data_IF_871332724179
#
_entry.id   IF_871332724179
#
_cell.length_a   1.000
_cell.length_b   1.000
_cell.length_c   1.000
_cell.angle_alpha   90.00
_cell.angle_beta   90.00
_cell.angle_gamma   90.00
#
_symmetry.space_group_name_H-M   'P 1'
#
loop_
_entity.id
_entity.type
_entity.pdbx_description
1 polymer ?
#
# COMPACT_ATOMS: atom_id res chain seq x y z
N UNK A 1 -23.79 25.57 2.00
CA UNK A 1 -23.91 26.40 0.28
C UNK A 1 -22.61 25.11 -0.36
N UNK A 2 -21.09 25.47 0.09
CA UNK A 2 -19.80 24.89 -0.96
C UNK A 2 -20.43 23.65 -0.86
N UNK A 3 -20.88 22.65 0.18
CA UNK A 3 -20.60 21.33 0.50
C UNK A 3 -21.94 20.80 0.25
N UNK A 4 -22.75 21.34 0.13
CA UNK A 4 -24.57 21.09 -0.55
C UNK A 4 -24.17 20.76 -2.08
N UNK A 5 -23.28 21.49 -2.85
CA UNK A 5 -23.30 21.82 -4.10
C UNK A 5 -22.38 20.81 -4.64
N UNK A 6 -21.51 20.24 -3.67
CA UNK A 6 -20.89 18.99 -4.33
C UNK A 6 -21.61 17.92 -3.94
N UNK A 7 -21.89 17.81 -2.90
CA UNK A 7 -22.96 17.03 -3.14
C UNK A 7 -23.87 16.35 -3.88
N UNK A 8 -24.70 17.36 -4.06
CA UNK A 8 -25.53 17.72 -5.35
C UNK A 8 -24.72 17.55 -7.06
N UNK A 9 -23.64 17.98 -7.00
CA UNK A 9 -22.84 17.45 -8.04
C UNK A 9 -22.00 15.73 -7.78
N UNK A 10 -22.47 15.13 -7.31
CA UNK A 10 -21.51 13.62 -6.99
C UNK A 10 -20.35 13.79 -6.48
N UNK A 11 -19.74 14.71 -5.89
CA UNK A 11 -18.34 14.75 -5.83
C UNK A 11 -17.64 14.46 -4.45
N UNK A 12 -19.03 14.55 -3.24
CA UNK A 12 -18.48 13.79 -1.88
C UNK A 12 -19.06 12.44 -1.92
N UNK A 13 -18.02 11.51 -1.51
CA UNK A 13 -18.16 10.17 -1.82
C UNK A 13 -17.96 9.54 -0.24
N UNK A 14 -18.73 9.04 0.17
CA UNK A 14 -18.80 8.11 2.02
C UNK A 14 -19.13 7.13 1.54
N UNK A 15 -17.67 6.40 2.48
CA UNK A 15 -17.19 5.34 2.61
C UNK A 15 -17.34 4.61 0.95
N UNK A 16 -16.41 5.57 -0.16
CA UNK A 16 -16.12 5.48 -1.30
C UNK A 16 -17.59 5.31 -2.23
N UNK A 17 -19.06 5.17 -1.74
CA UNK A 17 -19.95 5.41 -2.52
C UNK A 17 -20.08 6.95 -3.03
N UNK A 18 -20.82 7.89 -3.76
CA UNK A 18 -21.39 9.50 -3.52
C UNK A 18 -22.65 9.19 -2.88
N UNK A 19 -22.34 10.11 -1.93
CA UNK A 19 -23.74 10.91 -1.28
C UNK A 19 -24.79 11.15 -2.04
N UNK A 20 -26.12 10.70 -1.23
CA UNK A 20 -27.22 11.04 -1.74
C UNK A 20 -27.83 12.55 -1.50
N UNK A 21 -27.36 12.59 -0.13
CA UNK A 21 -28.05 13.87 0.21
C UNK A 21 -27.40 14.54 1.23
N UNK A 22 -27.26 15.60 1.71
CA UNK A 22 -26.55 16.45 2.55
C UNK A 22 -26.69 16.01 4.12
N UNK A 23 -27.96 15.28 4.13
CA UNK A 23 -28.56 14.66 5.66
C UNK A 23 -28.28 13.42 5.72
N UNK A 24 -27.19 12.86 4.99
CA UNK A 24 -26.55 11.32 5.16
C UNK A 24 -26.14 11.13 6.72
N UNK A 25 -26.25 10.44 7.48
CA UNK A 25 -25.99 10.15 8.72
C UNK A 25 -24.66 9.68 8.19
N UNK A 26 -23.33 10.32 9.33
CA UNK A 26 -22.38 9.23 9.61
C UNK A 26 -21.99 9.78 10.84
N UNK A 27 -20.92 8.66 11.27
CA UNK A 27 -20.21 8.63 12.37
C UNK A 27 -19.09 9.60 12.37
N UNK A 28 -18.11 9.25 13.41
CA UNK A 28 -16.79 9.54 13.50
C UNK A 28 -15.59 8.94 12.62
N UNK A 29 -16.32 7.60 12.45
CA UNK A 29 -15.22 6.36 12.09
C UNK A 29 -15.17 6.51 10.10
N UNK A 30 -16.39 7.24 9.90
CA UNK A 30 -17.21 7.06 8.05
C UNK A 30 -16.33 8.07 7.50
N UNK A 31 -15.71 7.44 6.47
CA UNK A 31 -14.53 7.90 5.54
C UNK A 31 -15.70 8.72 4.28
N UNK A 32 -14.75 10.42 4.74
CA UNK A 32 -15.65 11.24 3.71
C UNK A 32 -14.53 11.67 2.80
N UNK A 33 -14.40 11.41 1.73
CA UNK A 33 -13.68 12.25 0.55
C UNK A 33 -14.20 12.99 -0.53
N UNK A 34 -13.67 13.63 -1.25
CA UNK A 34 -13.89 14.41 -2.22
C UNK A 34 -13.47 13.61 -3.65
N UNK A 35 -14.64 13.71 -4.17
CA UNK A 35 -14.17 13.05 -5.84
C UNK A 35 -13.68 14.27 -6.77
N UNK A 36 -12.16 14.09 -7.39
CA UNK A 36 -11.52 14.93 -8.19
C UNK A 36 -11.52 14.25 -9.67
N UNK A 37 -12.71 14.62 -10.01
CA UNK A 37 -13.07 14.25 -11.48
C UNK A 37 -12.11 14.50 -12.83
N UNK A 38 -10.62 14.69 -11.82
CA UNK A 38 -9.16 14.99 -12.71
C UNK A 38 -8.34 14.02 -11.73
N UNK A 39 -8.51 13.39 -10.91
CA UNK A 39 -7.61 12.67 -10.31
C UNK A 39 -7.27 11.11 -10.91
N UNK A 40 -5.71 11.02 -11.65
CA UNK A 40 -5.17 10.42 -12.10
C UNK A 40 -5.46 8.30 -11.20
N UNK A 41 -5.45 8.48 -10.06
CA UNK A 41 -6.13 7.16 -9.19
C UNK A 41 -7.01 7.80 -7.65
N UNK A 42 -7.99 6.76 -7.50
CA UNK A 42 -8.83 6.41 -6.53
C UNK A 42 -8.46 7.18 -5.75
N UNK A 43 -7.46 7.19 -5.13
CA UNK A 43 -6.49 7.78 -3.86
C UNK A 43 -4.86 8.26 -4.15
N UNK A 44 -4.65 9.15 -3.26
CA UNK A 44 -3.41 9.24 -2.97
C UNK A 44 -2.10 8.33 -3.26
N UNK A 45 -2.78 6.54 -2.89
CA UNK A 45 -1.90 5.74 -2.65
C UNK A 45 -1.64 5.38 -4.02
N UNK A 46 -2.21 5.76 -4.93
CA UNK A 46 -2.00 5.22 -6.25
C UNK A 46 -0.79 6.14 -6.65
N UNK A 47 -0.33 7.50 -6.87
CA UNK A 47 0.63 8.11 -6.99
C UNK A 47 2.00 7.45 -6.51
N UNK A 48 1.98 7.05 -5.14
CA UNK A 48 3.16 6.17 -4.74
C UNK A 48 3.44 5.01 -5.01
N UNK A 49 2.64 4.27 -5.66
CA UNK A 49 3.04 2.74 -6.27
C UNK A 49 3.25 2.99 -7.47
N UNK A 50 2.30 3.96 -8.28
CA UNK A 50 3.24 4.57 -9.90
C UNK A 50 4.99 4.43 -9.60
N UNK A 51 4.53 5.73 -8.93
CA UNK A 51 5.81 6.06 -8.88
C UNK A 51 7.34 5.16 -8.53
N UNK A 52 6.58 4.19 -7.45
CA UNK A 52 7.50 3.11 -6.93
C UNK A 52 7.86 2.00 -8.35
N UNK A 53 6.77 1.71 -8.81
CA UNK A 53 6.78 0.90 -10.28
C UNK A 53 7.62 1.59 -11.42
N UNK A 54 7.89 2.85 -11.80
CA UNK A 54 8.30 3.73 -12.38
C UNK A 54 9.89 4.02 -12.43
N UNK A 55 10.40 4.02 -11.24
CA UNK A 55 11.36 3.46 -10.67
C UNK A 55 12.26 2.14 -10.78
N UNK A 56 11.13 1.42 -10.13
CA UNK A 56 11.64 -0.21 -10.49
C UNK A 56 11.10 -0.94 -11.83
N UNK A 57 11.86 -0.33 -13.10
CA UNK A 57 11.37 -0.98 -14.21
C UNK A 57 11.33 -2.12 -14.31
N UNK A 58 12.46 -3.18 -13.72
CA UNK A 58 12.25 -4.63 -13.63
C UNK A 58 11.34 -5.31 -13.17
N UNK A 59 9.94 -4.28 -12.55
CA UNK A 59 9.05 -5.20 -12.18
C UNK A 59 7.76 -5.31 -12.80
N UNK A 60 7.21 -6.46 -13.25
CA UNK A 60 6.59 -6.49 -14.35
C UNK A 60 4.91 -6.90 -13.84
N UNK A 61 4.66 -5.90 -14.17
CA UNK A 61 2.49 -5.97 -13.97
C UNK A 61 1.94 -6.89 -14.43
N UNK A 62 2.12 -6.07 -16.09
CA UNK A 62 0.97 -6.51 -16.99
C UNK A 62 1.01 -8.23 -16.87
N UNK A 63 -0.37 -8.59 -17.05
CA UNK A 63 -0.15 -10.15 -17.14
C UNK A 63 -0.41 -10.92 -15.72
N UNK A 64 -0.05 -10.72 -14.63
CA UNK A 64 0.29 -10.38 -13.61
C UNK A 64 -1.15 -11.08 -12.32
N UNK A 65 -1.23 -11.84 -11.90
CA UNK A 65 -2.04 -12.26 -10.74
C UNK A 65 -1.52 -11.34 -9.56
N UNK A 66 -1.92 -10.04 -9.04
CA UNK A 66 -1.09 -9.48 -7.79
C UNK A 66 -2.24 -9.23 -6.34
N UNK A 67 -1.10 -9.74 -5.31
CA UNK A 67 -1.92 -9.44 -4.24
C UNK A 67 -1.89 -7.96 -3.47
N UNK A 68 -2.69 -7.39 -3.43
CA UNK A 68 -2.81 -5.72 -2.92
C UNK A 68 -3.31 -6.02 -1.47
N UNK A 69 -2.53 -5.90 -0.38
CA UNK A 69 -2.58 -6.06 1.06
C UNK A 69 -2.52 -4.33 1.71
N UNK A 70 -3.61 -4.48 1.86
CA UNK A 70 -4.22 -3.05 2.36
C UNK A 70 -4.92 -2.37 1.83
N UNK A 71 -5.71 -2.79 1.00
CA UNK A 71 -6.45 -2.11 -0.69
C UNK A 71 -6.86 -0.69 -0.04
N UNK A 72 -7.51 -0.84 1.06
CA UNK A 72 -8.69 0.67 1.73
C UNK A 72 -8.87 0.67 0.57
N UNK A 73 -9.26 2.44 0.05
CA UNK A 73 -10.32 2.80 -1.08
C UNK A 73 -9.69 2.09 -2.42
N UNK A 74 -8.24 1.57 -2.60
CA UNK A 74 -8.18 0.91 -4.26
C UNK A 74 -6.77 1.13 -4.54
N UNK A 75 -6.18 2.71 -3.93
CA UNK A 75 -4.95 3.38 -4.73
C UNK A 75 -4.24 2.01 -5.74
N UNK A 76 -3.42 1.20 -4.59
CA UNK A 76 -2.60 0.32 -5.66
C UNK A 76 -3.40 -0.48 -6.23
N UNK A 77 -4.87 -1.17 -5.85
CA UNK A 77 -5.21 -1.84 -6.56
C UNK A 77 -5.78 -1.21 -8.50
N UNK A 78 -5.97 0.35 -8.57
CA UNK A 78 -6.33 0.90 -9.40
C UNK A 78 -5.28 0.70 -10.26
N UNK A 79 -3.49 1.28 -9.93
CA UNK A 79 -2.49 1.73 -9.96
C UNK A 79 -2.08 0.04 -10.82
N UNK A 80 -2.25 -1.26 -10.65
CA UNK A 80 -2.51 -2.39 -11.24
C UNK A 80 -3.42 -2.43 -12.14
N UNK A 81 -4.53 -2.10 -11.82
CA UNK A 81 -5.34 -2.07 -13.15
C UNK A 81 -5.01 -1.45 -14.55
N UNK A 82 -4.47 -0.57 -14.31
CA UNK A 82 -4.22 0.36 -15.31
C UNK A 82 -2.85 -0.30 -16.26
N UNK A 83 -2.20 -0.78 -15.24
CA UNK A 83 -1.01 -1.28 -15.55
C UNK A 83 -0.93 -3.00 -16.30
N UNK A 84 -2.08 -3.07 -16.84
CA UNK A 84 -2.40 -4.30 -17.54
C UNK A 84 -2.27 -5.67 -16.15
N UNK A 85 -2.53 -5.71 -15.32
CA UNK A 85 -2.40 -7.24 -14.65
C UNK A 85 -3.85 -7.71 -14.46
N UNK A 86 -3.67 -8.93 -14.28
CA UNK A 86 -4.61 -10.00 -15.01
C UNK A 86 -5.64 -10.25 -13.96
N UNK A 87 -5.38 -9.64 -12.73
CA UNK A 87 -6.57 -10.12 -10.98
C UNK A 87 -5.68 -9.50 -10.40
N UNK A 88 -6.56 -8.90 -9.48
CA UNK A 88 -5.59 -8.16 -7.84
C UNK A 88 -6.55 -9.47 -6.90
N UNK A 89 -6.03 -9.43 -6.20
CA UNK A 89 -6.66 -9.97 -4.67
C UNK A 89 -6.55 -8.93 -3.70
N UNK A 90 -7.70 -8.55 -3.61
CA UNK A 90 -7.48 -6.67 -2.69
C UNK A 90 -8.07 -7.24 -1.21
N UNK A 91 -7.31 -7.35 -0.16
CA UNK A 91 -7.39 -7.57 1.03
C UNK A 91 -7.11 -6.59 1.94
N UNK A 92 -8.17 -6.18 2.72
CA UNK A 92 -8.32 -5.21 3.66
C UNK A 92 -8.82 -6.07 5.37
N UNK A 93 -8.65 -5.39 6.12
CA UNK A 93 -9.12 -5.47 7.93
C UNK A 93 -10.96 -4.49 7.56
N UNK A 94 -11.04 -3.54 6.96
CA UNK A 94 -11.79 -3.18 6.55
C UNK A 94 -12.92 -3.62 6.07
N UNK A 95 -14.21 -3.12 5.64
CA UNK A 95 -15.33 -3.46 5.06
C UNK A 95 -15.82 -2.49 4.36
N UNK A 96 -16.17 -3.14 2.48
CA UNK A 96 -16.97 -1.71 1.72
C UNK A 96 -15.93 -0.26 1.23
N UNK A 97 -14.67 -0.56 1.46
CA UNK A 97 -13.89 0.58 1.57
C UNK A 97 -13.25 0.75 0.23
N UNK A 98 -12.93 0.06 -0.76
CA UNK A 98 -12.55 -0.16 -2.07
C UNK A 98 -13.46 0.75 -2.74
N UNK A 99 -13.17 1.61 -3.55
CA UNK A 99 -14.05 2.32 -4.86
C UNK A 99 -14.66 1.59 -5.25
N UNK A 100 -16.08 2.20 -5.78
CA UNK A 100 -16.91 1.58 -6.27
C UNK A 100 -17.06 1.12 -7.78
N UNK A 101 -16.48 1.80 -8.48
CA UNK A 101 -15.65 1.59 -9.60
C UNK A 101 -14.99 -0.22 -9.83
N UNK A 102 -14.12 -0.11 -8.54
CA UNK A 102 -13.34 -1.35 -8.77
C UNK A 102 -13.57 -1.96 -8.04
N UNK A 103 -15.07 -2.46 -7.71
CA UNK A 103 -15.25 -3.10 -6.92
C UNK A 103 -16.22 -3.97 -8.31
N UNK A 104 -16.59 -3.59 -8.98
CA UNK A 104 -17.26 -4.02 -10.25
C UNK A 104 -16.30 -4.44 -11.19
N UNK A 105 -15.22 -4.36 -11.04
CA UNK A 105 -14.09 -4.38 -12.20
C UNK A 105 -13.84 -6.47 -12.03
N UNK A 106 -14.24 -6.84 -12.70
CA UNK A 106 -14.34 -8.50 -12.78
C UNK A 106 -12.83 -9.32 -12.40
N UNK A 107 -11.88 -8.52 -12.29
CA UNK A 107 -10.67 -8.34 -12.44
C UNK A 107 -10.18 -8.73 -10.62
N UNK A 108 -10.99 -8.02 -9.91
CA UNK A 108 -10.62 -7.75 -8.91
C UNK A 108 -11.50 -8.71 -7.81
N UNK A 109 -10.88 -9.56 -7.32
CA UNK A 109 -11.77 -10.32 -5.93
C UNK A 109 -11.49 -9.48 -4.49
N UNK A 110 -12.03 -8.98 -3.82
CA UNK A 110 -12.59 -8.21 -2.54
C UNK A 110 -12.19 -9.59 -1.62
N UNK A 111 -11.53 -9.33 -0.50
CA UNK A 111 -10.91 -10.26 0.75
C UNK A 111 -11.24 -9.06 1.75
N UNK A 112 -12.50 -8.48 2.18
CA UNK A 112 -12.90 -7.51 3.27
C UNK A 112 -12.81 -8.27 5.16
N UNK A 113 -12.64 -7.42 5.68
CA UNK A 113 -12.50 -8.22 6.99
C UNK A 113 -11.32 -9.27 7.26
N UNK A 114 -10.30 -8.83 6.41
CA UNK A 114 -9.09 -10.19 6.67
C UNK A 114 -8.01 -9.34 7.21
N UNK A 115 -7.63 -10.32 8.16
CA UNK A 115 -6.12 -9.47 8.41
C UNK A 115 -4.80 -10.16 7.88
N UNK A 116 -4.63 -9.69 7.07
CA UNK A 116 -3.12 -9.94 6.47
C UNK A 116 -2.33 -11.07 7.09
N UNK A 117 -2.00 -10.66 8.63
CA UNK A 117 -1.58 -11.47 8.98
C UNK A 117 -1.92 -12.76 9.43
N UNK A 118 -3.31 -13.45 9.22
CA UNK A 118 -3.72 -14.54 8.79
C UNK A 118 -4.43 -15.03 7.38
N UNK A 119 -3.49 -14.01 6.45
CA UNK A 119 -4.31 -14.57 5.15
C UNK A 119 -3.47 -16.03 4.83
N UNK A 120 -4.75 -16.62 4.40
CA UNK A 120 -4.50 -18.31 4.00
C UNK A 120 -4.37 -18.24 2.16
N UNK A 121 -3.86 -18.85 1.96
CA UNK A 121 -3.90 -19.55 0.13
C UNK A 121 -5.18 -19.95 -0.06
N UNK A 122 -5.65 -20.65 0.73
CA UNK A 122 -7.48 -20.58 0.63
C UNK A 122 -8.54 -19.53 0.28
N UNK A 123 -7.81 -18.73 1.12
CA UNK A 123 -8.48 -17.68 1.25
C UNK A 123 -8.42 -16.99 -0.60
N UNK A 124 -7.16 -16.79 -0.35
CA UNK A 124 -6.46 -15.75 -1.95
C UNK A 124 -6.94 -17.16 -3.35
N UNK A 125 -6.85 -18.01 -3.15
CA UNK A 125 -7.83 -19.01 -3.95
C UNK A 125 -6.90 -18.59 -5.61
N UNK A 126 -5.99 -18.51 -5.25
CA UNK A 126 -4.69 -17.73 -6.12
C UNK A 126 -3.41 -18.47 -6.13
N UNK A 127 -2.40 -18.25 -7.53
CA UNK A 127 -1.42 -18.46 -6.96
C UNK A 127 -0.15 -17.18 -7.70
N UNK A 128 -0.18 -16.28 -6.37
CA UNK A 128 0.17 -14.53 -6.31
C UNK A 128 1.94 -14.35 -7.27
N UNK A 129 1.80 -13.98 -8.46
CA UNK A 129 3.07 -13.47 -9.21
C UNK A 129 3.29 -12.28 -8.33
N UNK A 130 3.33 -11.33 -8.10
CA UNK A 130 3.13 -9.42 -7.53
C UNK A 130 2.25 -9.71 -6.02
N UNK A 131 2.98 -8.97 -5.19
CA UNK A 131 2.83 -8.82 -3.78
C UNK A 131 3.20 -7.59 -4.06
N UNK A 132 2.21 -6.20 -3.46
CA UNK A 132 2.24 -5.13 -2.80
C UNK A 132 1.63 -4.68 -1.74
N UNK A 133 2.01 -3.74 -0.93
CA UNK A 133 1.76 -3.66 -0.02
C UNK A 133 1.74 -2.10 1.36
N UNK A 134 0.54 -1.28 0.73
CA UNK A 134 0.21 -0.33 2.10
C UNK A 134 -0.05 -0.93 3.46
N UNK A 135 0.71 -1.52 4.54
CA UNK A 135 0.01 -1.65 5.84
C UNK A 135 -0.16 -0.25 6.92
N UNK A 136 -0.93 0.01 7.53
CA UNK A 136 -0.66 0.88 8.45
C UNK A 136 -0.83 0.14 9.81
N UNK A 137 -0.45 0.47 11.22
CA UNK A 137 -0.85 -0.27 12.76
C UNK A 137 -0.31 -1.36 12.89
N UNK A 138 0.94 -2.13 11.93
CA UNK A 138 1.05 -2.92 12.13
C UNK A 138 2.88 -3.10 11.06
N UNK A 139 3.64 -3.86 12.10
CA UNK A 139 5.37 -3.74 12.01
C UNK A 139 5.01 -5.12 10.30
N UNK A 140 5.47 -4.39 9.65
CA UNK A 140 5.87 -5.54 8.31
C UNK A 140 6.14 -7.08 8.79
N UNK A 141 7.36 -6.86 9.72
CA UNK A 141 7.81 -7.65 10.46
C UNK A 141 6.86 -9.33 10.73
N UNK A 142 5.67 -9.28 10.88
CA UNK A 142 4.59 -9.57 11.68
C UNK A 142 3.97 -10.58 10.04
N UNK A 143 3.91 -9.59 8.84
CA UNK A 143 3.32 -10.12 8.12
C UNK A 143 3.27 -10.89 7.03
N UNK A 144 4.78 -10.82 6.58
CA UNK A 144 5.94 -11.28 5.78
C UNK A 144 5.69 -12.37 5.75
N UNK A 145 5.26 -13.59 6.69
CA UNK A 145 5.30 -14.78 6.74
C UNK A 145 4.30 -15.43 6.26
N UNK A 146 3.34 -14.36 6.25
CA UNK A 146 1.33 -14.79 5.35
C UNK A 146 1.77 -14.29 3.95
N UNK A 147 2.33 -13.29 3.94
CA UNK A 147 2.29 -12.72 2.33
C UNK A 147 3.39 -13.60 1.70
N UNK A 148 4.27 -14.23 1.75
CA UNK A 148 5.15 -15.35 1.58
C UNK A 148 4.34 -16.31 1.24
N UNK A 149 3.96 -16.90 2.19
CA UNK A 149 3.20 -18.13 2.17
C UNK A 149 1.95 -18.27 1.14
N UNK A 150 1.08 -17.04 0.76
CA UNK A 150 0.60 -17.15 -0.34
C UNK A 150 0.77 -17.00 -2.23
N UNK A 151 2.26 -16.57 -2.15
CA UNK A 151 3.35 -16.15 -3.53
C UNK A 151 3.81 -17.18 -3.74
N UNK A 152 4.11 -17.05 -5.17
CA UNK A 152 4.93 -18.08 -5.93
C UNK A 152 6.62 -17.67 -5.58
N UNK A 153 7.00 -18.63 -5.56
CA UNK A 153 8.89 -18.72 -5.29
C UNK A 153 9.50 -17.69 -6.44
N UNK A 154 8.71 -17.46 -7.46
CA UNK A 154 9.29 -15.97 -8.56
C UNK A 154 8.83 -14.89 -7.99
N UNK A 155 7.69 -14.76 -7.37
CA UNK A 155 6.91 -13.72 -6.79
C UNK A 155 7.81 -12.71 -6.74
N UNK A 156 7.47 -11.45 -7.70
CA UNK A 156 8.15 -9.96 -6.54
C UNK A 156 7.36 -9.48 -5.50
N UNK A 157 8.05 -8.56 -4.67
CA UNK A 157 7.01 -8.30 -3.83
C UNK A 157 7.67 -6.60 -3.60
N UNK A 158 6.27 -5.83 -4.31
CA UNK A 158 6.51 -4.38 -3.76
C UNK A 158 5.78 -3.87 -2.21
N UNK A 159 6.60 -3.85 -1.28
CA UNK A 159 6.88 -3.69 0.54
C UNK A 159 6.88 -2.10 0.65
N UNK A 160 5.96 -1.37 0.88
CA UNK A 160 5.78 0.08 1.55
C UNK A 160 6.18 -0.36 3.16
N UNK A 161 7.44 0.33 3.30
CA UNK A 161 8.06 0.16 4.58
C UNK A 161 7.22 1.98 5.40
N UNK A 162 6.90 2.09 6.67
CA UNK A 162 6.16 3.23 7.47
C UNK A 162 7.18 3.30 8.52
N UNK A 163 7.90 4.06 8.47
CA UNK A 163 9.24 3.87 9.42
C UNK A 163 8.17 4.02 11.26
N UNK A 164 6.50 4.81 10.62
CA UNK A 164 6.18 5.44 12.33
C UNK A 164 5.52 3.57 12.76
N UNK A 165 5.51 2.67 12.05
CA UNK A 165 4.76 1.61 12.86
C UNK A 165 6.32 0.62 12.92
N UNK A 166 7.54 0.70 12.89
CA UNK A 166 8.35 -0.03 12.73
C UNK A 166 8.88 0.00 14.27
N UNK A 167 9.60 1.74 14.35
CA UNK A 167 10.54 2.02 15.11
C UNK A 167 10.22 2.11 17.23
N UNK A 168 8.98 1.68 16.54
CA UNK A 168 8.05 1.53 18.27
C UNK A 168 7.53 2.86 18.97
N UNK A 169 6.67 2.91 19.70
CA UNK A 169 6.04 4.24 19.88
C UNK A 169 7.38 5.64 21.36
N UNK A 170 7.71 4.74 21.70
CA UNK A 170 8.79 5.32 22.49
C UNK A 170 9.80 6.28 21.52
N UNK A 171 10.20 5.92 20.10
CA UNK A 171 10.78 6.74 19.19
C UNK A 171 10.11 7.87 18.55
N UNK A 172 8.87 7.75 18.54
CA UNK A 172 7.86 8.50 18.06
C UNK A 172 8.09 10.15 18.14
N UNK A 173 8.01 10.99 17.06
CA UNK A 173 7.77 12.37 17.66
C UNK A 173 6.60 12.96 17.70
N UNK A 174 6.25 13.92 17.99
CA UNK A 174 5.35 14.49 18.19
C UNK A 174 4.88 14.64 16.91
N UNK A 175 2.95 14.59 16.86
CA UNK A 175 2.05 13.92 15.90
C UNK A 175 2.40 12.16 14.99
N UNK A 176 2.78 11.61 15.79
CA UNK A 176 3.72 10.19 15.60
C UNK A 176 4.27 9.84 14.22
N UNK A 177 5.60 11.12 13.94
CA UNK A 177 6.23 11.82 12.89
C UNK A 177 8.01 11.10 13.11
N UNK A 178 8.04 10.47 12.40
CA UNK A 178 9.40 9.92 12.69
C UNK A 178 10.73 10.98 11.74
N UNK A 179 10.75 11.69 12.91
CA UNK A 179 11.99 13.14 11.28
C UNK A 179 13.59 12.40 11.38
N UNK A 180 14.13 11.61 12.59
CA UNK A 180 15.09 11.28 12.78
C UNK A 180 15.81 10.86 11.43
N UNK A 181 16.63 10.36 10.54
CA UNK A 181 16.67 10.13 9.66
C UNK A 181 17.06 8.77 10.01
N UNK A 182 18.57 8.95 10.83
CA UNK A 182 18.97 7.83 11.64
C UNK A 182 17.79 6.23 11.91
N UNK A 183 16.70 7.23 12.54
CA UNK A 183 15.59 6.01 12.97
C UNK A 183 14.83 5.27 11.62
N UNK A 184 14.55 6.23 10.63
CA UNK A 184 13.86 5.95 8.93
C UNK A 184 15.07 4.98 8.54
N UNK A 185 16.36 5.22 8.88
CA UNK A 185 17.10 3.96 7.74
C UNK A 185 17.39 2.89 8.87
N UNK A 186 16.89 2.75 10.48
CA UNK A 186 17.23 1.66 11.19
C UNK A 186 15.71 1.28 10.75
N UNK A 187 14.41 1.51 10.74
CA UNK A 187 13.21 0.85 10.46
C UNK A 187 13.21 0.15 8.75
N UNK A 188 13.92 0.83 7.68
CA UNK A 188 14.32 0.21 6.68
C UNK A 188 14.89 -1.10 6.81
N UNK A 189 16.12 -1.05 7.33
CA UNK A 189 17.26 -2.10 7.36
C UNK A 189 16.09 -2.89 8.19
N UNK A 190 15.48 -2.67 9.59
CA UNK A 190 14.59 -3.78 10.01
C UNK A 190 14.08 -4.48 9.42
N UNK A 191 13.11 -4.28 8.45
CA UNK A 191 12.32 -5.11 7.77
C UNK A 191 12.51 -5.59 6.58
N UNK A 192 14.04 -5.05 5.69
CA UNK A 192 15.16 -5.60 5.10
C UNK A 192 15.12 -7.32 5.17
N UNK A 193 16.20 -7.34 6.88
CA UNK A 193 16.78 -8.10 7.26
C UNK A 193 15.66 -8.89 7.98
N UNK A 194 14.44 -8.70 8.68
CA UNK A 194 13.56 -9.47 8.51
C UNK A 194 13.05 -10.07 7.82
N UNK A 195 12.96 -9.49 6.27
CA UNK A 195 12.10 -10.09 4.86
C UNK A 195 13.84 -11.42 4.37
N UNK A 196 14.83 -10.58 4.59
CA UNK A 196 16.37 -11.79 4.10
C UNK A 196 16.08 -13.08 5.08
N UNK A 197 16.14 -12.67 6.25
CA UNK A 197 15.95 -13.93 6.99
C UNK A 197 14.49 -15.11 6.57
N UNK A 198 13.61 -14.71 5.85
CA UNK A 198 12.94 -15.44 5.25
C UNK A 198 13.01 -15.92 3.45
N UNK A 199 14.47 -15.54 3.09
CA UNK A 199 14.91 -15.79 2.03
C UNK A 199 14.20 -14.75 0.93
N UNK A 200 13.36 -13.74 1.08
CA UNK A 200 13.76 -12.57 0.33
C UNK A 200 14.80 -11.38 0.47
N UNK A 201 15.64 -11.20 -0.14
CA UNK A 201 16.68 -10.50 -0.57
C UNK A 201 16.02 -9.43 -1.05
N UNK A 202 16.83 -8.25 -1.14
CA UNK A 202 16.50 -7.05 -1.58
C UNK A 202 16.58 -6.70 -3.02
N UNK A 203 15.91 -6.22 -4.13
CA UNK A 203 16.38 -5.57 -5.37
C UNK A 203 16.50 -4.34 -5.52
N UNK A 204 16.03 -3.62 -4.59
CA UNK A 204 16.23 -2.25 -4.86
C UNK A 204 15.49 -1.41 -3.55
N UNK A 205 15.58 -0.08 -3.22
CA UNK A 205 14.64 0.43 -2.48
C UNK A 205 14.58 1.94 -2.76
N UNK A 206 13.65 2.80 -2.77
CA UNK A 206 13.23 3.48 -3.07
C UNK A 206 12.15 4.49 -1.80
N UNK A 207 12.24 5.71 -1.82
CA UNK A 207 11.71 6.63 -1.04
C UNK A 207 9.97 6.92 -1.66
N UNK A 208 8.90 7.02 -0.88
CA UNK A 208 7.75 7.18 -1.94
C UNK A 208 7.64 8.70 -2.76
N UNK A 209 7.12 8.77 -3.85
CA UNK A 209 7.32 9.99 -4.46
C UNK A 209 6.34 11.11 -3.18
N UNK A 210 5.51 10.46 -2.39
CA UNK A 210 4.44 11.60 -1.27
C UNK A 210 4.73 10.72 -0.12
N UNK A 211 4.56 11.67 0.39
CA UNK A 211 4.38 11.43 2.36
C UNK A 211 3.27 10.79 3.06
N UNK A 212 3.57 10.06 3.38
CA UNK A 212 2.16 9.53 4.90
C UNK A 212 0.84 10.98 4.85
N UNK A 213 -0.18 10.69 5.43
CA UNK A 213 -0.68 11.58 6.04
C UNK A 213 -0.43 13.04 6.84
N UNK A 214 0.18 12.12 7.76
CA UNK A 214 1.02 13.28 9.01
C UNK A 214 2.11 13.56 9.09
N UNK A 215 2.59 13.54 7.34
CA UNK A 215 4.39 13.69 6.93
C UNK A 215 5.26 13.12 6.37
N UNK A 216 4.95 11.78 7.73
CA UNK A 216 6.15 10.76 7.33
C UNK A 216 6.86 10.27 6.13
N UNK A 217 7.81 10.20 6.14
CA UNK A 217 8.64 9.48 4.78
C UNK A 217 8.26 8.09 4.74
N UNK A 218 8.10 7.39 3.71
CA UNK A 218 7.89 6.38 3.96
C UNK A 218 8.33 5.76 2.78
N UNK A 219 8.90 4.16 2.62
CA UNK A 219 10.08 3.50 1.68
C UNK A 219 9.49 2.41 0.96
N UNK A 220 9.45 2.30 -0.59
CA UNK A 220 9.43 1.13 -0.90
C UNK A 220 10.42 0.08 -1.38
N UNK A 221 10.26 -1.19 -0.78
CA UNK A 221 11.24 -2.29 -1.06
C UNK A 221 11.08 -3.05 -1.91
N UNK A 222 11.93 -3.24 -2.99
CA UNK A 222 11.64 -4.30 -3.85
C UNK A 222 12.31 -5.54 -3.69
N UNK A 223 11.47 -6.65 -2.91
CA UNK A 223 12.19 -8.03 -2.61
C UNK A 223 11.72 -9.29 -3.83
N UNK A 224 12.75 -9.96 -3.58
CA UNK A 224 12.53 -11.36 -4.17
C UNK A 224 13.45 -12.58 -3.64
N UNK A 225 12.99 -13.48 -3.79
CA UNK A 225 13.15 -14.75 -3.21
C UNK A 225 14.76 -14.74 -4.26
N UNK A 226 16.16 -15.50 -3.23
CA UNK A 226 17.23 -15.74 -3.78
C UNK A 226 17.87 -14.30 -4.17
N UNK A 227 17.26 -12.60 -4.25
CA UNK A 227 18.27 -11.51 -4.26
C UNK A 227 19.04 -11.61 -2.99
N UNK A 228 20.18 -10.60 -2.87
CA UNK A 228 20.93 -10.06 -1.91
C UNK A 228 20.59 -9.44 -0.83
N UNK A 229 20.87 -9.50 0.67
CA UNK A 229 20.63 -8.29 1.69
C UNK A 229 20.86 -7.00 0.78
N UNK A 230 19.93 -6.33 1.62
CA UNK A 230 19.70 -4.62 1.13
C UNK A 230 21.47 -4.04 1.31
N UNK A 231 22.01 -3.17 0.37
CA UNK A 231 22.58 -2.12 0.50
C UNK A 231 22.75 -0.99 1.43
N UNK A 232 23.52 -0.57 2.07
CA UNK A 232 23.22 0.50 2.74
C UNK A 232 23.33 1.55 2.29
N UNK A 233 24.20 1.65 1.13
CA UNK A 233 24.66 2.37 -0.25
C UNK A 233 23.49 3.05 -0.46
N UNK A 234 22.52 2.15 -1.35
CA UNK A 234 21.47 2.04 -1.64
C UNK A 234 20.39 2.94 -0.96
N UNK A 235 20.05 2.16 0.28
CA UNK A 235 19.37 2.74 1.26
C UNK A 235 19.63 4.36 1.79
N UNK A 236 20.87 4.36 1.70
CA UNK A 236 21.72 6.42 1.93
C UNK A 236 21.44 6.96 0.49
N UNK A 237 21.18 6.50 -0.64
CA UNK A 237 20.27 6.98 -2.14
C UNK A 237 19.25 7.66 -1.61
N UNK A 238 18.38 6.35 -1.66
CA UNK A 238 17.12 6.48 -1.25
C UNK A 238 16.73 7.48 -0.18
N UNK A 239 16.89 7.41 1.24
CA UNK A 239 16.99 8.36 2.19
C UNK A 239 17.13 9.85 1.22
N UNK A 240 18.70 9.94 0.56
CA UNK A 240 18.83 11.26 0.28
C UNK A 240 17.89 11.90 -0.41
N UNK A 241 17.02 11.18 -1.52
CA UNK A 241 16.20 11.17 -2.24
C UNK A 241 14.95 11.58 -2.01
N UNK A 242 14.29 11.38 -0.72
CA UNK A 242 13.07 11.45 -0.33
C UNK A 242 12.58 12.65 0.15
N UNK A 243 11.52 12.90 0.01
CA UNK A 243 10.98 13.81 0.50
C UNK A 243 11.47 14.36 1.77
N UNK A 244 11.74 16.22 1.68
CA UNK A 244 12.40 16.86 2.91
C UNK A 244 11.07 16.61 4.09
#
# INVERSE_FOLDING_TARGET
EAATDLIAAGKVLVTGMPASKAATQVDAQTSITLKDDHAEFVSRGGHKLSGALDEFAGVVVNGKIALDAGASTGGFTDVLLKRGVKKVVAVDVGYGQLAWELQKDERVKILDRVNVRNLTATQVGEEIDLVVADLSFISLKLVLPALISVAKESADFLIMVKPQFEVGKDKLGAGGVVRDVALRKEAVLEVANAAFALTLGTLGVVASPLPGPSGNVEYFLWLKKGANALSEVDLDLAIAKGPA
#
